data_IF_139449136751
#
_entry.id   IF_139449136751
#
_cell.length_a   1.000
_cell.length_b   1.000
_cell.length_c   1.000
_cell.angle_alpha   90.00
_cell.angle_beta   90.00
_cell.angle_gamma   90.00
#
_symmetry.space_group_name_H-M   'P 1'
#
loop_
_entity.id
_entity.type
_entity.pdbx_description
1 polymer ?
#
# COMPACT_ATOMS: atom_id res chain seq x y z
N UNK A 1 7.08 8.26 12.20
CA UNK A 1 6.67 8.58 13.68
C UNK A 1 5.52 9.67 13.54
N UNK A 2 4.26 9.47 13.50
CA UNK A 2 3.53 10.36 14.02
C UNK A 2 2.97 10.85 15.25
N UNK A 3 4.22 12.52 15.27
CA UNK A 3 4.20 13.28 16.74
C UNK A 3 2.45 14.16 16.98
N UNK A 4 1.79 14.25 17.65
CA UNK A 4 0.76 14.94 17.69
C UNK A 4 0.56 15.56 18.89
N UNK A 5 0.85 16.59 19.21
CA UNK A 5 0.89 17.34 20.27
C UNK A 5 -0.75 18.23 20.22
N UNK A 6 -1.12 17.82 21.39
CA UNK A 6 -2.79 18.33 21.80
C UNK A 6 -2.33 19.54 22.85
N UNK A 7 -2.67 20.43 22.85
CA UNK A 7 -2.21 22.05 23.92
C UNK A 7 -4.40 21.37 24.45
N UNK A 8 -4.30 21.51 25.42
CA UNK A 8 -5.95 21.56 26.37
C UNK A 8 -5.93 22.54 27.65
N UNK A 9 -6.66 22.85 27.86
CA UNK A 9 -6.67 23.87 28.75
C UNK A 9 -7.85 23.49 29.28
N UNK A 10 -7.54 22.71 30.64
CA UNK A 10 -8.96 21.56 31.45
C UNK A 10 -8.14 20.89 32.77
N UNK A 11 -9.43 20.37 33.09
CA UNK A 11 -8.80 19.35 34.33
C UNK A 11 -8.12 17.73 33.63
N UNK A 12 -7.38 17.72 34.50
CA UNK A 12 -6.45 16.51 33.69
C UNK A 12 -7.51 15.13 33.66
N UNK A 13 -8.26 15.08 34.38
CA UNK A 13 -9.42 14.14 34.36
C UNK A 13 -10.01 14.21 32.62
N UNK A 14 -10.54 15.10 32.07
CA UNK A 14 -11.30 15.32 30.72
C UNK A 14 -10.41 15.18 29.83
N UNK A 15 -8.99 15.09 30.14
CA UNK A 15 -8.02 15.10 29.01
C UNK A 15 -7.55 13.90 28.79
N UNK A 16 -7.97 12.77 30.21
CA UNK A 16 -7.78 11.26 29.87
C UNK A 16 -8.41 10.92 29.11
N UNK A 17 -10.08 10.85 29.23
CA UNK A 17 -11.22 10.47 28.69
C UNK A 17 -11.16 11.18 27.08
N UNK A 18 -10.82 11.68 26.89
CA UNK A 18 -10.26 12.53 25.43
C UNK A 18 -9.38 12.10 24.87
N UNK A 19 -7.89 11.70 25.00
CA UNK A 19 -7.55 11.03 24.71
C UNK A 19 -7.70 9.45 24.10
N UNK A 20 -8.57 9.04 25.49
CA UNK A 20 -9.11 7.17 25.12
C UNK A 20 -9.89 7.22 23.84
N UNK A 21 -10.92 8.52 24.10
CA UNK A 21 -12.20 8.40 22.97
C UNK A 21 -11.13 8.60 22.01
N UNK A 22 -9.74 9.84 20.85
CA UNK A 22 -9.23 9.47 20.34
C UNK A 22 -8.38 8.15 19.58
N UNK A 23 -7.96 7.71 21.09
CA UNK A 23 -7.23 6.66 20.69
C UNK A 23 -8.31 5.41 19.94
N UNK A 24 -9.64 5.55 20.46
CA UNK A 24 -10.41 4.26 20.06
C UNK A 24 -10.38 4.65 18.56
N UNK A 25 -10.71 5.88 17.89
CA UNK A 25 -11.17 6.15 16.72
C UNK A 25 -10.03 5.57 15.75
N UNK A 26 -8.47 5.44 16.11
CA UNK A 26 -7.28 5.47 15.34
C UNK A 26 -7.58 4.51 14.50
N UNK A 27 -8.01 3.10 14.52
CA UNK A 27 -8.38 1.93 13.87
C UNK A 27 -9.39 2.22 12.74
N UNK A 28 -10.38 3.43 13.23
CA UNK A 28 -11.22 3.58 11.27
C UNK A 28 -10.60 4.52 10.79
N UNK A 29 -9.92 5.24 11.35
CA UNK A 29 -8.94 6.22 10.74
C UNK A 29 -7.80 5.67 9.74
N UNK A 30 -6.94 4.46 9.91
CA UNK A 30 -6.22 4.03 9.30
C UNK A 30 -6.97 2.55 8.28
N UNK A 31 -8.42 2.22 8.08
CA UNK A 31 -8.92 2.06 7.17
C UNK A 31 -9.19 3.15 5.88
N UNK A 32 -8.95 4.41 6.30
CA UNK A 32 -8.55 5.23 4.97
C UNK A 32 -7.61 5.35 4.40
N UNK A 33 -6.73 4.88 5.20
CA UNK A 33 -5.38 4.66 4.91
C UNK A 33 -5.03 3.54 3.85
N UNK A 34 -5.65 2.14 4.83
CA UNK A 34 -5.89 1.36 3.92
C UNK A 34 -6.11 0.85 2.35
N UNK A 35 -7.11 2.10 2.42
CA UNK A 35 -8.22 2.00 1.07
C UNK A 35 -6.89 3.24 0.49
N UNK A 36 -6.24 4.04 0.84
CA UNK A 36 -5.65 4.79 0.12
C UNK A 36 -4.22 4.13 -0.68
N UNK A 37 -3.70 3.20 0.33
CA UNK A 37 -2.39 2.19 -0.25
C UNK A 37 -2.98 1.65 -1.14
N UNK A 38 -3.97 1.13 -1.42
CA UNK A 38 -4.86 0.04 -1.97
C UNK A 38 -4.95 0.52 -3.46
N UNK A 39 -5.81 2.03 -3.47
CA UNK A 39 -5.49 2.81 -4.92
C UNK A 39 -4.96 2.96 -5.37
N UNK A 40 -3.36 3.48 -4.37
CA UNK A 40 -2.00 3.92 -4.94
C UNK A 40 -1.43 2.58 -5.53
N UNK A 41 -1.22 1.49 -5.09
CA UNK A 41 -1.00 0.10 -5.69
C UNK A 41 -1.67 -0.33 -6.98
N UNK A 42 -2.74 0.20 -6.45
CA UNK A 42 -3.97 -0.53 -8.11
C UNK A 42 -3.11 0.34 -9.16
N UNK A 43 -3.40 2.18 -9.03
CA UNK A 43 -3.15 2.62 -9.91
C UNK A 43 -1.51 2.56 -10.57
N UNK A 44 -0.34 1.91 -9.64
CA UNK A 44 0.96 1.70 -10.27
C UNK A 44 1.37 0.48 -10.70
N UNK A 45 0.34 -0.50 -10.38
CA UNK A 45 0.32 -1.67 -10.97
C UNK A 45 -0.04 -1.24 -12.77
N UNK A 46 -1.58 -0.53 -13.33
CA UNK A 46 -1.76 -0.20 -14.19
C UNK A 46 -0.76 0.67 -15.09
N UNK A 47 -0.08 1.85 -14.66
CA UNK A 47 0.88 2.59 -15.03
C UNK A 47 2.08 1.99 -14.96
N UNK A 48 2.31 1.82 -14.30
CA UNK A 48 4.12 1.46 -14.19
C UNK A 48 4.38 -0.26 -14.44
N UNK A 49 3.57 -1.37 -14.44
CA UNK A 49 3.38 -2.53 -14.64
C UNK A 49 3.05 -2.80 -15.76
N UNK A 50 2.01 -2.43 -16.28
CA UNK A 50 1.36 -2.54 -16.89
C UNK A 50 1.32 -2.08 -18.34
N UNK A 51 1.39 -0.34 -18.34
CA UNK A 51 1.32 0.54 -19.16
C UNK A 51 3.04 0.65 -19.68
N UNK A 52 3.82 0.56 -18.85
CA UNK A 52 5.12 0.10 -19.17
C UNK A 52 5.74 -0.37 -20.32
N UNK A 53 5.44 -1.45 -20.60
CA UNK A 53 5.70 -2.32 -21.94
C UNK A 53 4.59 -3.24 -22.02
N UNK A 54 4.80 -3.18 -23.85
CA UNK A 54 3.69 -4.43 -24.48
C UNK A 54 4.02 -5.60 -24.67
N UNK A 55 4.15 -6.69 -24.84
CA UNK A 55 4.67 -8.02 -24.78
C UNK A 55 4.48 -8.40 -26.64
N UNK A 56 5.40 -8.76 -26.83
CA UNK A 56 5.49 -8.80 -28.70
C UNK A 56 5.23 -10.56 -28.51
N UNK A 57 5.44 -11.14 -27.67
CA UNK A 57 5.67 -12.56 -28.20
C UNK A 57 4.69 -13.88 -26.95
N UNK A 58 4.18 -12.73 -26.23
CA UNK A 58 3.32 -13.43 -24.88
C UNK A 58 1.77 -12.87 -25.06
N UNK A 59 0.92 -13.29 -24.74
CA UNK A 59 -0.34 -12.49 -24.09
C UNK A 59 -0.20 -13.00 -22.65
N UNK A 60 -0.26 -11.73 -22.12
CA UNK A 60 -0.32 -11.32 -20.67
C UNK A 60 -1.46 -11.83 -20.02
N UNK A 61 -1.23 -12.50 -18.59
CA UNK A 61 -2.56 -13.01 -18.19
C UNK A 61 -2.99 -11.88 -17.42
N UNK A 62 -4.17 -11.22 -17.57
CA UNK A 62 -4.99 -10.68 -17.20
C UNK A 62 -6.39 -11.43 -15.94
N UNK A 63 -6.58 -10.85 -15.27
CA UNK A 63 -7.60 -12.00 -14.75
C UNK A 63 -7.24 -13.50 -14.02
N UNK A 64 -8.07 -13.36 -13.35
CA UNK A 64 -8.19 -15.00 -12.94
C UNK A 64 -8.34 -15.88 -13.70
N UNK A 65 -7.72 -16.96 -13.79
CA UNK A 65 -7.34 -17.98 -14.64
C UNK A 65 -7.24 -19.54 -13.99
N UNK A 66 -7.31 -20.20 -14.52
CA UNK A 66 -7.18 -21.55 -14.12
C UNK A 66 -5.23 -22.10 -13.43
N UNK A 67 -4.55 -20.88 -13.96
CA UNK A 67 -2.81 -21.34 -13.43
C UNK A 67 -3.02 -19.82 -12.48
N UNK A 68 -4.04 -19.52 -11.94
CA UNK A 68 -3.97 -18.85 -10.43
C UNK A 68 -4.28 -17.24 -10.56
N UNK A 69 -4.45 -16.83 -9.58
CA UNK A 69 -4.30 -15.19 -9.43
C UNK A 69 -3.66 -14.30 -10.70
N UNK A 70 -4.42 -13.76 -11.05
CA UNK A 70 -3.62 -12.08 -11.73
C UNK A 70 -2.81 -11.44 -10.75
N UNK A 71 -1.63 -11.26 -11.12
CA UNK A 71 -1.01 -9.48 -10.34
C UNK A 71 -1.84 -8.60 -10.28
N UNK A 72 -2.63 -8.16 -10.70
CA UNK A 72 -3.31 -7.10 -10.15
C UNK A 72 -4.72 -7.51 -9.27
N UNK A 73 -5.02 -8.76 -8.90
CA UNK A 73 -5.93 -9.32 -8.32
C UNK A 73 -6.13 -8.16 -6.90
N UNK A 74 -7.17 -7.89 -6.49
CA UNK A 74 -7.19 -7.66 -5.36
C UNK A 74 -7.28 -8.52 -4.35
N UNK A 75 -7.39 -9.54 -4.00
CA UNK A 75 -7.47 -10.77 -3.97
C UNK A 75 -5.28 -11.03 -3.08
N UNK A 76 -5.05 -10.00 -3.65
CA UNK A 76 -3.71 -10.28 -3.39
C UNK A 76 -3.08 -9.18 -2.34
N UNK A 77 -3.99 -8.51 -2.09
CA UNK A 77 -4.38 -7.29 -1.46
C UNK A 77 -4.58 -7.30 0.16
N UNK A 78 -4.02 -7.64 1.26
CA UNK A 78 -4.93 -7.39 2.52
C UNK A 78 -4.36 -7.02 3.74
N UNK A 79 -4.96 -5.95 4.18
CA UNK A 79 -4.42 -5.26 5.60
C UNK A 79 -5.01 -6.01 6.84
N UNK A 80 -4.27 -5.86 8.17
CA UNK A 80 -4.69 -5.96 8.95
C UNK A 80 -4.38 -4.68 9.95
N UNK A 81 -5.21 -4.40 11.04
CA UNK A 81 -5.29 -3.42 11.75
C UNK A 81 -4.87 -3.48 13.41
N UNK A 82 -3.84 -3.28 13.74
CA UNK A 82 -3.47 -4.17 15.20
C UNK A 82 -3.42 -3.16 16.11
N UNK A 83 -4.11 -2.48 17.49
CA UNK A 83 -3.59 -1.67 18.34
C UNK A 83 -3.93 -0.20 17.15
N UNK A 84 -3.08 0.48 17.12
CA UNK A 84 -2.53 2.09 16.40
C UNK A 84 -2.02 1.72 15.35
N UNK A 85 -1.92 0.23 14.60
CA UNK A 85 -0.70 0.17 13.39
C UNK A 85 -1.33 -0.23 12.27
N UNK A 86 -1.02 0.06 11.13
CA UNK A 86 -1.59 -0.76 9.91
C UNK A 86 -0.56 -1.55 9.08
N UNK A 87 -0.91 -2.95 9.33
CA UNK A 87 -0.19 -4.16 8.48
C UNK A 87 -0.76 -3.74 7.18
N UNK A 88 0.17 -3.73 6.20
CA UNK A 88 -0.21 -3.88 4.49
C UNK A 88 0.31 -5.06 3.52
N UNK A 89 -0.48 -5.71 3.16
CA UNK A 89 0.32 -7.04 2.65
C UNK A 89 0.18 -6.80 1.13
N UNK A 90 0.92 -7.28 0.05
CA UNK A 90 0.64 -7.13 -1.06
C UNK A 90 1.44 -8.84 -1.68
N UNK A 91 0.78 -10.12 -2.14
CA UNK A 91 1.34 -11.00 -1.90
C UNK A 91 0.90 -11.87 -3.39
N UNK A 92 2.14 -11.54 -4.22
CA UNK A 92 0.99 -11.97 -5.77
C UNK A 92 2.05 -13.34 -5.75
N UNK A 93 2.19 -13.73 -4.90
CA UNK A 93 3.01 -15.42 -5.06
C UNK A 93 2.36 -16.30 -3.66
N UNK A 94 1.50 -15.23 -3.14
CA UNK A 94 1.41 -16.37 -2.35
C UNK A 94 0.51 -17.76 -2.91
N UNK A 95 -0.03 -18.29 -1.90
CA UNK A 95 -0.37 -19.85 -2.05
C UNK A 95 -1.87 -20.19 -2.95
N UNK A 96 -2.10 -18.84 -3.54
CA UNK A 96 -3.99 -18.18 -4.37
C UNK A 96 -2.71 -17.89 -5.95
N UNK A 97 -1.28 -17.24 -6.40
CA UNK A 97 -1.06 -17.77 -7.35
C UNK A 97 -0.14 -18.39 -7.48
N UNK A 98 -0.34 -20.66 -7.73
CA UNK A 98 1.06 -20.99 -7.69
C UNK A 98 1.29 -20.88 -9.04
N UNK A 99 1.41 -20.33 -10.07
CA UNK A 99 2.31 -20.57 -11.12
C UNK A 99 3.11 -19.31 -10.75
N UNK A 100 2.61 -18.14 -10.39
CA UNK A 100 3.47 -17.02 -10.35
C UNK A 100 4.71 -17.70 -9.21
N UNK A 101 4.20 -18.36 -8.03
CA UNK A 101 5.33 -19.19 -7.06
C UNK A 101 6.34 -19.81 -7.66
N UNK A 102 5.32 -20.90 -9.36
CA UNK A 102 6.05 -22.14 -9.59
C UNK A 102 7.58 -21.30 -10.17
N UNK A 103 7.24 -20.22 -10.89
CA UNK A 103 8.23 -20.05 -12.16
C UNK A 103 9.74 -19.04 -11.20
N UNK A 104 8.58 -18.21 -10.23
CA UNK A 104 9.89 -16.70 -10.04
C UNK A 104 9.92 -17.31 -8.75
N UNK A 105 9.28 -18.21 -7.87
CA UNK A 105 9.78 -18.23 -6.11
C UNK A 105 8.97 -16.26 -5.56
N UNK A 106 9.51 -16.52 -4.50
CA UNK A 106 9.21 -14.92 -3.60
C UNK A 106 9.91 -14.28 -4.23
N UNK A 107 10.34 -14.01 -5.29
CA UNK A 107 11.11 -12.48 -5.95
C UNK A 107 10.39 -12.28 -6.99
N UNK A 108 9.10 -12.54 -7.23
CA UNK A 108 8.07 -11.88 -7.90
C UNK A 108 8.51 -10.38 -8.56
N UNK A 109 8.30 -9.79 -7.45
CA UNK A 109 8.12 -7.97 -7.30
C UNK A 109 9.55 -8.01 -7.42
N UNK A 110 10.24 -8.11 -6.91
CA UNK A 110 11.47 -8.11 -7.49
C UNK A 110 12.51 -8.05 -8.62
N UNK A 111 11.98 -9.46 -9.18
CA UNK A 111 12.11 -9.61 -10.44
C UNK A 111 11.49 -8.06 -11.57
N UNK A 112 9.79 -8.20 -11.64
CA UNK A 112 9.27 -6.93 -11.93
C UNK A 112 10.03 -6.04 -12.04
N UNK A 113 10.28 -5.75 -11.28
CA UNK A 113 10.75 -4.13 -10.61
C UNK A 113 11.94 -3.71 -11.22
N UNK A 114 12.98 -4.80 -10.83
CA UNK A 114 14.46 -4.32 -11.63
C UNK A 114 14.67 -5.47 -13.50
N UNK A 115 13.59 -5.65 -13.81
CA UNK A 115 14.11 -6.32 -14.65
C UNK A 115 14.98 -7.52 -15.28
N UNK A 116 15.24 -8.40 -13.43
CA UNK A 116 16.36 -8.95 -13.57
C UNK A 116 15.59 -10.34 -13.61
N UNK A 117 16.70 -11.23 -13.94
CA UNK A 117 15.77 -13.00 -13.89
C UNK A 117 15.09 -12.93 -15.47
N UNK A 118 14.89 -12.32 -16.22
CA UNK A 118 14.06 -12.63 -17.75
C UNK A 118 14.93 -12.75 -18.52
N UNK A 119 14.49 -14.31 -18.71
CA UNK A 119 15.38 -14.84 -20.31
C UNK A 119 14.31 -15.44 -21.06
N UNK A 120 13.69 -14.22 -21.90
CA UNK A 120 12.49 -14.84 -22.52
C UNK A 120 12.27 -14.52 -23.70
N UNK A 121 13.86 -13.69 -24.16
CA UNK A 121 13.46 -12.98 -25.59
C UNK A 121 13.17 -11.60 -25.71
N UNK A 122 12.02 -11.07 -25.06
CA UNK A 122 12.38 -9.77 -25.21
C UNK A 122 12.93 -8.95 -24.26
N UNK A 123 13.18 -8.04 -24.60
CA UNK A 123 13.79 -6.49 -23.71
C UNK A 123 13.13 -6.32 -22.88
N UNK A 124 12.56 -6.62 -22.10
CA UNK A 124 11.77 -6.49 -20.75
C UNK A 124 12.34 -5.00 -20.06
N UNK A 125 11.97 -3.49 -19.90
CA UNK A 125 12.62 -2.41 -19.04
C UNK A 125 11.84 -3.17 -17.53
N UNK A 126 12.89 -2.48 -16.55
CA UNK A 126 12.67 -2.59 -15.21
C UNK A 126 11.01 -1.62 -15.48
N UNK A 127 9.96 -2.42 -14.40
CA UNK A 127 8.85 -1.65 -13.65
C UNK A 127 8.91 -1.19 -12.30
N UNK A 128 8.93 -0.31 -11.70
CA UNK A 128 9.43 0.28 -11.04
C UNK A 128 7.78 0.91 -10.37
N UNK A 129 6.60 0.08 -10.51
CA UNK A 129 5.24 0.44 -9.78
C UNK A 129 5.28 0.45 -8.29
N UNK A 130 6.29 -0.75 -7.83
CA UNK A 130 6.17 -1.02 -6.30
C UNK A 130 7.21 0.47 -5.65
N UNK A 131 8.27 0.81 -5.98
CA UNK A 131 8.82 2.29 -5.57
C UNK A 131 8.06 3.46 -5.87
N UNK A 132 7.76 3.48 -7.43
CA UNK A 132 6.77 4.53 -7.82
C UNK A 132 5.55 4.59 -6.61
N UNK A 133 4.85 3.93 -6.39
CA UNK A 133 3.87 3.57 -5.04
C UNK A 133 3.95 4.32 -3.89
N UNK A 134 5.34 3.85 -3.03
CA UNK A 134 6.09 4.64 -2.07
C UNK A 134 6.01 6.20 -2.61
N UNK A 135 6.60 6.17 -3.48
CA UNK A 135 7.17 7.70 -3.79
C UNK A 135 5.61 8.55 -3.73
N UNK A 136 4.35 8.02 -4.05
CA UNK A 136 3.05 8.96 -4.45
C UNK A 136 2.80 8.90 -3.31
N UNK A 137 2.62 8.29 -1.81
CA UNK A 137 2.67 8.22 -0.81
C UNK A 137 3.02 8.79 0.22
N UNK A 138 4.08 9.31 -0.15
CA UNK A 138 4.93 10.18 0.71
C UNK A 138 4.05 11.45 0.33
N UNK A 139 3.35 11.77 -0.64
CA UNK A 139 3.24 13.22 -0.98
C UNK A 139 1.92 13.88 -0.09
N UNK A 140 1.87 12.82 1.19
CA UNK A 140 1.00 13.44 2.05
C UNK A 140 -0.39 12.82 2.07
N UNK A 141 -0.48 11.87 1.00
CA UNK A 141 -1.63 11.14 0.63
C UNK A 141 -2.25 10.64 2.28
N UNK A 142 -1.33 9.32 2.49
CA UNK A 142 -1.36 9.10 3.93
C UNK A 142 -2.64 9.78 4.97
N UNK A 143 -1.35 11.04 5.00
CA UNK A 143 -1.95 11.97 5.99
C UNK A 143 -3.38 12.44 5.61
N UNK A 144 -3.41 12.89 4.51
CA UNK A 144 -5.01 13.28 4.24
C UNK A 144 -5.91 12.34 4.37
N UNK A 145 -5.69 10.71 3.90
CA UNK A 145 -6.28 9.84 4.37
C UNK A 145 -6.89 9.62 5.88
N UNK A 146 -5.82 9.54 6.55
CA UNK A 146 -5.83 9.69 7.98
C UNK A 146 -6.66 10.56 8.64
N UNK A 147 -6.60 11.97 8.04
CA UNK A 147 -7.64 13.10 8.51
C UNK A 147 -8.64 13.20 8.15
N UNK A 148 -9.12 12.23 6.99
CA UNK A 148 -10.25 12.28 6.67
C UNK A 148 -11.59 10.79 7.46
N UNK A 149 -10.34 9.83 7.93
CA UNK A 149 -10.82 9.11 8.57
C UNK A 149 -10.96 9.72 9.92
N UNK A 150 -10.13 10.51 10.68
CA UNK A 150 -10.58 11.26 11.99
C UNK A 150 -11.65 11.61 11.89
N UNK A 151 -11.70 13.18 10.50
CA UNK A 151 -12.34 13.70 10.39
C UNK A 151 -14.20 13.05 10.42
N UNK A 152 -14.29 11.44 9.77
CA UNK A 152 -15.68 11.32 10.20
C UNK A 152 -15.97 10.41 10.69
N UNK A 153 -15.25 10.43 11.74
CA UNK A 153 -14.75 9.81 13.62
C UNK A 153 -15.41 11.52 14.57
N UNK A 154 -15.53 12.91 13.41
CA UNK A 154 -16.04 14.08 14.06
C UNK A 154 -14.40 14.58 15.40
N UNK A 155 -13.55 14.49 14.52
CA UNK A 155 -12.27 15.10 14.82
C UNK A 155 -11.92 15.78 13.80
N UNK A 156 -10.85 16.99 13.74
CA UNK A 156 -10.34 17.83 12.95
C UNK A 156 -9.13 17.80 13.37
N UNK A 157 -8.86 17.10 12.19
CA UNK A 157 -6.74 17.00 12.06
C UNK A 157 -5.95 18.17 11.84
N UNK A 158 -5.59 19.21 12.07
CA UNK A 158 -4.22 20.13 11.26
C UNK A 158 -3.26 19.71 11.70
N UNK A 159 -2.51 19.45 10.16
CA UNK A 159 -0.92 18.92 9.57
C UNK A 159 -0.83 18.81 8.69
N UNK A 160 0.32 18.80 8.19
CA UNK A 160 0.77 18.46 6.60
C UNK A 160 2.29 17.86 6.33
N UNK A 161 3.01 16.99 7.81
CA UNK A 161 4.11 16.65 7.27
C UNK A 161 3.96 15.51 6.87
N UNK A 162 5.01 15.31 6.03
CA UNK A 162 4.92 14.10 4.86
C UNK A 162 5.59 12.86 6.22
N UNK A 163 5.47 11.76 5.90
CA UNK A 163 6.10 10.41 6.76
C UNK A 163 6.99 10.09 5.93
N UNK A 164 8.13 10.53 7.11
CA UNK A 164 9.44 9.62 6.97
C UNK A 164 9.60 8.32 7.23
N UNK A 165 10.77 7.57 6.71
CA UNK A 165 10.94 6.04 7.02
C UNK A 165 10.04 5.75 5.74
N UNK A 166 9.45 5.76 4.99
CA UNK A 166 9.00 5.20 3.70
C UNK A 166 9.68 4.34 2.41
N UNK A 167 11.04 5.14 2.58
CA UNK A 167 11.92 4.67 2.02
C UNK A 167 12.64 3.69 1.89
N UNK A 168 12.59 3.26 3.23
CA UNK A 168 12.88 1.93 4.26
C UNK A 168 12.14 0.33 3.02
N UNK A 169 11.01 0.93 2.43
CA UNK A 169 10.30 -0.40 1.94
C UNK A 169 10.29 -0.49 0.08
N UNK A 170 11.53 0.45 -0.16
CA UNK A 170 11.38 0.10 -1.55
C UNK A 170 12.51 -1.28 -1.50
N UNK A 171 12.40 -1.67 -2.77
CA UNK A 171 12.81 -2.79 -3.42
C UNK A 171 14.31 -2.46 -4.09
#
# INVERSE_FOLDING_TARGET
>A
MITSSISVIGAEADLRDILADIETKFPYALEYVSAEIRDALQKHLQSDLFGAYTPEHYTRRRGNTERGRAIEDEGNISSEIVGNSLHFYYEPEGENTPYNHQIFGDHLIYILQKAEGYNWGDNIPPRPFWNSMIDDLKDGRIISAFANGMTAQGYTVTGTQGIDGLDEYKI
#
